data_IF_304362073472
#
_entry.id   IF_304362073472
#
_cell.length_a   1.000
_cell.length_b   1.000
_cell.length_c   1.000
_cell.angle_alpha   90.00
_cell.angle_beta   90.00
_cell.angle_gamma   90.00
#
_symmetry.space_group_name_H-M   'P 1'
#
loop_
_entity.id
_entity.type
_entity.pdbx_description
1 polymer ?
#
# COMPACT_ATOMS: atom_id res chain seq x y z
N UNK A 1 17.16 29.43 0.67
CA UNK A 1 17.22 27.92 0.83
C UNK A 1 16.81 27.53 -0.20
N UNK A 2 17.62 27.68 -1.72
CA UNK A 2 16.45 27.15 -3.28
C UNK A 2 16.79 25.72 -3.11
N UNK A 3 15.60 24.62 -2.65
CA UNK A 3 15.16 23.30 -3.07
C UNK A 3 15.04 23.10 -4.28
N UNK A 4 15.75 21.88 -4.61
CA UNK A 4 15.31 21.75 -6.20
C UNK A 4 13.77 21.44 -6.79
N UNK A 5 12.71 21.87 -7.88
CA UNK A 5 11.73 22.20 -7.74
C UNK A 5 10.95 20.61 -7.34
N UNK A 6 12.17 19.68 -8.00
CA UNK A 6 11.59 18.01 -7.40
C UNK A 6 11.32 17.88 -6.14
N UNK A 7 12.02 18.39 -5.65
CA UNK A 7 11.82 18.49 -3.92
C UNK A 7 10.35 19.11 -4.01
N UNK A 8 10.08 20.26 -3.87
CA UNK A 8 8.69 21.19 -3.86
C UNK A 8 7.71 20.11 -4.14
N UNK A 9 7.69 19.16 -5.14
CA UNK A 9 7.00 18.45 -5.73
C UNK A 9 6.79 17.28 -4.74
N UNK A 10 7.64 16.47 -4.16
CA UNK A 10 7.80 15.54 -3.63
C UNK A 10 6.93 16.02 -1.97
N UNK A 11 7.48 17.04 -1.08
CA UNK A 11 6.80 17.53 -0.44
C UNK A 11 5.22 18.06 -0.43
N UNK A 12 5.14 18.47 -1.66
CA UNK A 12 3.56 18.74 -2.24
C UNK A 12 2.57 17.94 -2.43
N UNK A 13 3.43 16.88 -2.55
CA UNK A 13 2.66 15.52 -2.79
C UNK A 13 2.43 14.69 -1.40
N UNK A 14 3.76 15.15 -0.70
CA UNK A 14 3.05 14.33 0.61
C UNK A 14 2.03 15.08 1.69
N UNK A 15 2.04 16.49 1.52
CA UNK A 15 0.84 17.27 2.02
C UNK A 15 -0.12 17.11 1.62
N UNK A 16 -0.43 16.71 0.09
CA UNK A 16 -1.54 16.14 -0.07
C UNK A 16 -1.65 14.43 0.81
N UNK A 17 -0.62 14.38 0.91
CA UNK A 17 -0.94 12.67 1.88
C UNK A 17 -1.08 12.57 3.37
N UNK A 18 -1.64 13.77 3.86
CA UNK A 18 -1.70 14.39 5.07
C UNK A 18 -0.35 14.41 5.98
N UNK A 19 0.81 14.21 5.31
CA UNK A 19 2.06 14.62 6.10
C UNK A 19 2.03 16.59 6.47
N UNK A 20 2.26 16.55 7.98
CA UNK A 20 2.87 17.55 8.52
C UNK A 20 4.44 18.15 7.99
N UNK A 21 4.77 19.21 7.39
CA UNK A 21 5.91 19.90 7.61
C UNK A 21 6.37 19.84 9.19
N UNK A 22 7.76 19.48 9.52
CA UNK A 22 8.65 20.45 10.84
C UNK A 22 9.06 21.16 10.20
N UNK A 23 9.53 22.26 11.17
CA UNK A 23 10.39 23.26 11.28
C UNK A 23 11.59 22.74 11.25
N UNK A 24 12.44 23.21 9.87
CA UNK A 24 13.77 22.83 9.65
C UNK A 24 14.91 24.27 10.14
N UNK A 25 15.97 23.83 11.19
CA UNK A 25 16.67 22.61 11.77
C UNK A 25 15.66 21.70 12.32
N UNK A 26 15.17 20.65 12.28
CA UNK A 26 14.61 19.97 13.21
C UNK A 26 15.05 19.45 14.56
N UNK A 27 14.31 20.11 15.61
CA UNK A 27 14.92 19.79 16.86
C UNK A 27 14.31 18.40 17.66
N UNK A 28 15.24 17.66 17.93
CA UNK A 28 14.75 17.09 18.94
C UNK A 28 15.96 16.36 20.53
N UNK A 29 15.77 16.60 21.39
CA UNK A 29 16.38 16.56 22.66
C UNK A 29 17.11 17.83 22.98
N UNK A 30 16.96 18.92 22.35
CA UNK A 30 17.61 20.32 22.53
C UNK A 30 18.61 20.38 21.42
N UNK A 31 18.69 19.70 20.35
CA UNK A 31 19.79 19.09 18.96
C UNK A 31 19.21 19.38 18.14
N UNK A 32 20.05 20.59 17.44
CA UNK A 32 19.55 20.94 16.03
C UNK A 32 19.76 20.18 14.91
N UNK A 33 19.04 19.29 13.94
CA UNK A 33 19.26 18.56 12.67
C UNK A 33 19.27 19.22 11.71
N UNK A 34 19.88 20.10 10.47
CA UNK A 34 19.34 19.99 9.69
C UNK A 34 19.34 19.24 8.22
N UNK A 35 18.06 19.36 7.80
CA UNK A 35 17.43 18.36 6.38
C UNK A 35 16.83 19.31 5.73
N UNK A 36 16.33 18.61 4.06
CA UNK A 36 16.47 19.78 3.61
C UNK A 36 14.68 19.99 3.71
N UNK A 37 14.03 18.99 3.95
CA UNK A 37 12.56 19.42 4.51
C UNK A 37 12.81 17.82 5.60
N UNK A 38 12.05 17.91 6.47
CA UNK A 38 11.61 16.91 7.84
C UNK A 38 9.49 16.82 7.54
N UNK A 39 8.98 15.98 7.75
CA UNK A 39 7.38 15.59 7.76
C UNK A 39 6.95 15.25 8.34
N UNK A 40 5.93 14.81 9.06
CA UNK A 40 5.77 13.89 10.25
C UNK A 40 4.38 13.45 9.65
N UNK A 41 3.96 11.83 9.75
CA UNK A 41 2.48 11.56 9.63
C UNK A 41 1.69 11.95 10.21
N UNK A 42 -0.23 12.07 9.76
CA UNK A 42 -1.12 12.42 10.43
C UNK A 42 -1.83 10.46 10.60
N UNK A 43 -2.56 11.09 11.88
CA UNK A 43 -4.19 9.44 12.14
C UNK A 43 -3.45 8.52 12.01
N UNK A 44 -3.29 7.48 11.21
CA UNK A 44 -3.03 5.95 10.80
C UNK A 44 -1.75 5.76 10.11
N UNK A 45 -0.98 7.15 10.27
CA UNK A 45 0.68 7.55 9.65
C UNK A 45 1.48 8.25 11.07
N UNK A 46 0.62 8.67 12.04
CA UNK A 46 1.61 9.31 13.25
C UNK A 46 2.79 8.95 13.44
N UNK A 47 3.07 7.75 13.21
CA UNK A 47 4.76 7.28 13.55
C UNK A 47 5.96 7.57 12.56
N UNK A 48 5.18 7.82 11.28
CA UNK A 48 5.96 8.05 10.41
C UNK A 48 6.81 9.22 10.60
N UNK A 49 8.20 9.72 10.63
CA UNK A 49 8.73 10.82 10.24
C UNK A 49 9.84 10.85 8.76
N UNK A 50 9.40 11.35 8.01
CA UNK A 50 10.30 11.70 6.75
C UNK A 50 10.88 12.33 6.75
N UNK A 51 12.43 12.32 6.30
CA UNK A 51 13.38 13.02 6.14
C UNK A 51 13.79 13.02 4.09
N UNK A 52 13.58 14.49 3.94
CA UNK A 52 14.00 14.44 2.46
C UNK A 52 15.33 15.12 2.20
N UNK A 53 16.38 14.85 1.08
CA UNK A 53 17.43 15.18 0.92
C UNK A 53 17.71 15.29 -0.39
N UNK A 54 18.31 16.81 -0.58
CA UNK A 54 18.31 17.21 -2.22
C UNK A 54 19.35 16.70 -2.58
N UNK A 55 19.66 15.71 -3.17
CA UNK A 55 21.14 15.01 -3.59
C UNK A 55 21.14 15.79 -5.25
N UNK A 56 20.50 16.59 -5.73
CA UNK A 56 21.46 17.39 -6.62
C UNK A 56 22.03 18.89 -6.53
N UNK A 57 21.44 19.54 -5.35
CA UNK A 57 21.85 20.98 -5.06
C UNK A 57 22.45 20.71 -3.84
N UNK A 58 22.55 19.54 -3.35
CA UNK A 58 23.34 18.81 -2.29
C UNK A 58 24.11 19.84 -0.99
N UNK A 59 22.47 21.08 -0.92
CA UNK A 59 22.88 21.70 0.53
C UNK A 59 23.15 20.42 2.08
N UNK A 60 23.52 21.66 2.69
CA UNK A 60 23.47 20.25 3.71
C UNK A 60 24.56 19.08 3.73
N UNK A 61 25.36 19.16 2.34
CA UNK A 61 26.01 17.93 2.26
C UNK A 61 25.33 16.38 1.56
N UNK A 62 24.09 16.99 1.11
CA UNK A 62 22.91 15.64 0.64
C UNK A 62 23.64 15.21 -0.19
N UNK A 63 24.37 15.78 -1.16
CA UNK A 63 25.43 14.46 -2.23
C UNK A 63 26.49 13.97 -1.75
N UNK A 64 26.40 13.62 -0.68
CA UNK A 64 27.52 12.07 -0.01
C UNK A 64 26.21 11.85 1.40
N UNK A 65 26.52 10.33 0.61
CA UNK A 65 25.75 9.18 1.36
C UNK A 65 25.98 8.92 2.70
N UNK A 66 27.67 9.19 2.73
CA UNK A 66 27.90 9.05 3.95
C UNK A 66 27.66 9.95 5.20
N UNK A 67 27.94 11.68 4.61
CA UNK A 67 27.17 12.60 5.53
C UNK A 67 25.75 12.65 6.04
N UNK A 68 24.87 11.88 4.86
CA UNK A 68 23.40 12.00 5.24
C UNK A 68 22.97 10.52 6.40
N UNK A 69 23.97 9.29 5.94
CA UNK A 69 23.65 8.73 6.96
C UNK A 69 24.44 9.26 8.42
N UNK A 70 25.39 9.70 8.88
CA UNK A 70 25.96 10.36 9.85
C UNK A 70 24.68 10.88 10.71
N UNK A 71 24.31 11.83 9.75
CA UNK A 71 22.74 12.85 10.00
C UNK A 71 21.73 12.04 10.99
N UNK A 72 21.16 11.03 9.96
CA UNK A 72 20.73 10.08 10.32
C UNK A 72 20.77 8.76 11.74
N UNK A 73 21.61 8.88 11.58
CA UNK A 73 22.38 8.08 12.94
C UNK A 73 22.19 8.43 14.48
N UNK A 74 22.79 10.30 13.85
CA UNK A 74 22.74 10.97 14.97
C UNK A 74 21.19 10.98 15.72
N UNK A 75 20.25 11.84 14.81
CA UNK A 75 19.20 11.30 14.86
C UNK A 75 18.17 10.58 15.32
N UNK A 76 18.45 9.32 15.07
CA UNK A 76 18.20 7.82 15.41
C UNK A 76 18.52 8.06 16.82
N UNK A 77 19.49 8.73 17.36
CA UNK A 77 20.22 8.41 18.78
C UNK A 77 19.23 9.25 19.81
N UNK A 78 19.25 10.78 18.92
CA UNK A 78 18.55 11.40 19.76
C UNK A 78 17.24 11.13 20.01
N UNK A 79 16.12 10.23 18.84
CA UNK A 79 15.03 9.80 19.34
C UNK A 79 15.24 8.71 20.09
N UNK A 80 16.07 7.52 20.29
CA UNK A 80 16.28 6.83 21.26
C UNK A 80 16.50 7.76 22.61
N UNK A 81 17.08 8.45 22.54
CA UNK A 81 17.41 9.05 24.02
C UNK A 81 15.91 9.30 24.37
N UNK A 82 15.14 10.43 23.83
CA UNK A 82 14.12 10.77 24.10
C UNK A 82 12.82 9.45 23.86
N UNK A 83 12.73 8.63 23.77
CA UNK A 83 11.56 7.44 23.70
C UNK A 83 10.79 7.35 22.81
N UNK A 84 11.56 8.35 21.61
CA UNK A 84 10.36 8.11 20.45
C UNK A 84 10.19 6.63 19.82
N UNK A 85 8.55 6.90 19.62
CA UNK A 85 8.40 5.90 18.36
C UNK A 85 8.41 5.54 17.01
N UNK A 86 8.94 6.94 16.44
CA UNK A 86 8.79 7.08 14.54
C UNK A 86 9.60 6.30 14.18
N UNK A 87 9.01 6.07 13.01
CA UNK A 87 9.82 5.18 11.74
C UNK A 87 10.15 6.15 11.30
N UNK A 88 11.50 5.85 10.78
CA UNK A 88 12.22 7.14 9.74
C UNK A 88 12.04 6.70 8.69
N UNK A 89 11.90 7.44 7.32
CA UNK A 89 11.76 7.34 6.26
C UNK A 89 13.05 8.51 5.69
N UNK A 90 14.20 7.95 5.17
CA UNK A 90 15.08 8.86 4.01
C UNK A 90 14.64 9.13 2.81
N UNK A 91 14.23 10.51 1.95
CA UNK A 91 13.61 10.57 0.77
C UNK A 91 15.02 11.25 0.30
N UNK A 92 15.68 10.44 -0.73
CA UNK A 92 16.69 11.10 -1.90
C UNK A 92 16.28 11.29 -2.90
N UNK A 93 16.54 12.93 -3.07
CA UNK A 93 15.26 13.53 -4.34
C UNK A 93 16.74 13.93 -4.92
N UNK A 94 16.44 13.29 -6.58
CA UNK A 94 17.58 14.17 -7.42
C UNK A 94 18.46 13.05 -7.71
N UNK A 95 20.07 13.39 -7.51
CA UNK A 95 20.94 12.39 -8.35
C UNK A 95 21.15 11.51 -7.58
N UNK A 96 20.85 10.28 -7.89
CA UNK A 96 21.67 8.84 -7.25
C UNK A 96 22.73 8.73 -6.97
N UNK A 97 22.68 8.72 -5.28
CA UNK A 97 24.37 8.63 -5.33
C UNK A 97 25.00 7.04 -5.38
N UNK A 98 26.52 7.56 -5.79
CA UNK A 98 27.28 6.10 -5.84
C UNK A 98 27.36 5.20 -5.25
N UNK A 99 27.56 4.99 -3.86
CA UNK A 99 27.59 4.62 -2.80
C UNK A 99 26.82 4.74 -1.50
N UNK A 100 26.51 3.74 -0.31
CA UNK A 100 25.95 3.81 0.76
C UNK A 100 24.89 3.81 0.90
N UNK A 101 23.79 3.62 0.09
CA UNK A 101 22.44 3.50 0.24
C UNK A 101 22.20 2.13 1.00
N UNK A 102 23.08 0.85 0.92
CA UNK A 102 23.04 0.16 1.59
C UNK A 102 23.27 0.10 2.80
N UNK A 103 24.23 1.14 3.45
CA UNK A 103 24.56 0.69 4.62
C UNK A 103 23.32 2.30 5.45
N UNK A 104 22.47 3.06 4.67
CA UNK A 104 21.55 4.22 5.16
C UNK A 104 20.19 2.79 5.59
N UNK A 105 20.26 1.83 4.48
CA UNK A 105 18.58 1.17 4.95
C UNK A 105 18.88 0.27 5.53
N UNK A 106 20.16 -0.03 6.28
CA UNK A 106 19.96 -0.57 7.96
C UNK A 106 19.85 -0.45 8.85
N UNK A 107 20.03 1.71 8.71
CA UNK A 107 19.23 2.29 9.94
C UNK A 107 17.50 2.66 9.84
N UNK A 108 17.03 2.78 8.26
CA UNK A 108 15.71 3.58 7.84
C UNK A 108 15.54 3.32 6.86
N UNK A 109 14.05 3.44 6.14
CA UNK A 109 13.47 3.19 5.05
C UNK A 109 14.03 4.02 3.83
N UNK A 110 14.55 3.75 3.09
CA UNK A 110 15.49 4.66 2.17
C UNK A 110 14.14 4.58 1.05
N UNK A 111 14.12 5.89 0.09
CA UNK A 111 12.98 5.66 -1.00
C UNK A 111 13.81 6.73 -1.78
N UNK A 112 14.23 6.41 -3.28
CA UNK A 112 15.17 7.04 -4.42
C UNK A 112 14.34 7.36 -5.23
N UNK A 113 14.25 9.17 -5.42
CA UNK A 113 13.20 9.74 -6.32
C UNK A 113 14.37 10.33 -7.54
N UNK A 114 14.11 10.00 -8.62
CA UNK A 114 14.64 10.45 -9.55
C UNK A 114 14.07 11.21 -10.42
N UNK A 115 14.20 12.01 -11.10
CA UNK A 115 13.69 13.27 -12.25
C UNK A 115 12.23 12.51 -12.77
N UNK A 116 11.55 13.53 -12.57
CA UNK A 116 10.64 13.44 -13.49
C UNK A 116 10.13 14.64 -13.67
N UNK A 117 9.31 14.43 -14.75
CA UNK A 117 8.69 15.91 -15.95
C UNK A 117 7.77 16.64 -14.67
N UNK A 118 8.24 18.12 -14.94
CA UNK A 118 8.04 19.09 -14.21
C UNK A 118 7.14 20.03 -15.07
N UNK A 119 6.29 20.32 -14.80
CA UNK A 119 4.99 21.63 -15.52
C UNK A 119 6.28 23.02 -14.96
N UNK A 120 5.34 23.94 -15.47
CA UNK A 120 6.11 25.49 -15.49
C UNK A 120 6.10 26.12 -13.72
N UNK A 121 5.05 25.39 -13.12
CA UNK A 121 4.29 25.64 -12.11
C UNK A 121 5.38 24.35 -10.58
N UNK A 122 6.25 23.47 -11.45
CA UNK A 122 7.29 22.84 -10.42
C UNK A 122 6.32 21.26 -9.86
N UNK A 123 5.43 21.44 -10.77
CA UNK A 123 4.15 20.21 -10.34
C UNK A 123 4.21 18.85 -11.10
N UNK A 124 4.33 17.90 -11.27
CA UNK A 124 4.48 16.58 -12.25
C UNK A 124 3.90 17.08 -13.86
N UNK A 125 4.33 16.66 -14.53
CA UNK A 125 3.56 17.26 -15.99
C UNK A 125 2.63 16.01 -16.65
N UNK A 126 1.36 16.08 -16.22
CA UNK A 126 0.29 15.60 -16.77
C UNK A 126 0.45 14.32 -15.27
N UNK A 127 -0.45 13.06 -15.70
CA UNK A 127 -0.91 12.57 -15.09
C UNK A 127 -0.02 10.79 -15.35
N UNK A 128 0.66 10.60 -16.44
CA UNK A 128 2.22 9.55 -16.49
C UNK A 128 3.42 10.42 -15.77
N UNK A 129 3.68 11.55 -15.37
CA UNK A 129 4.57 12.01 -14.50
C UNK A 129 4.02 12.45 -13.13
N UNK A 130 2.76 12.67 -12.93
CA UNK A 130 1.88 12.11 -10.91
C UNK A 130 1.65 10.70 -10.56
N UNK A 131 1.95 9.83 -11.84
CA UNK A 131 2.12 8.10 -11.64
C UNK A 131 3.51 7.62 -11.17
N UNK A 132 4.09 8.67 -12.09
CA UNK A 132 5.45 8.39 -11.57
C UNK A 132 6.08 8.40 -10.33
N UNK A 133 5.99 9.90 -10.09
CA UNK A 133 6.45 10.27 -8.53
C UNK A 133 5.60 9.26 -7.45
N UNK A 134 4.23 9.62 -7.41
CA UNK A 134 3.82 8.56 -6.68
C UNK A 134 4.14 7.41 -6.30
N UNK A 135 4.51 6.62 -7.69
CA UNK A 135 5.29 5.29 -7.52
C UNK A 135 6.58 5.17 -7.02
N UNK A 136 7.09 5.90 -6.68
CA UNK A 136 8.80 6.15 -6.03
C UNK A 136 8.47 6.56 -4.62
N UNK A 137 7.12 6.97 -4.44
CA UNK A 137 7.56 7.32 -2.42
C UNK A 137 5.41 6.49 -2.30
N UNK A 138 5.11 5.71 -2.93
CA UNK A 138 3.87 4.65 -2.76
C UNK A 138 3.37 4.18 -1.49
N UNK A 139 4.91 3.72 -0.70
CA UNK A 139 4.62 3.26 0.50
C UNK A 139 4.22 4.10 1.50
N UNK A 140 4.50 5.42 1.35
CA UNK A 140 3.61 6.71 1.87
C UNK A 140 2.50 7.08 1.70
N UNK A 141 2.14 6.47 0.30
CA UNK A 141 0.56 7.31 0.61
C UNK A 141 -0.54 6.13 0.64
N UNK A 142 -1.27 6.67 0.98
CA UNK A 142 -2.80 5.90 1.37
C UNK A 142 -2.97 4.85 0.25
N UNK A 143 -3.07 3.59 0.61
CA UNK A 143 -3.50 2.70 -0.43
C UNK A 143 -5.21 2.89 -0.89
N UNK A 144 -4.92 3.48 -2.60
CA UNK A 144 -6.23 3.49 -3.38
C UNK A 144 -6.14 2.30 -3.49
N UNK A 145 -7.25 1.64 -3.57
CA UNK A 145 -7.60 -0.16 -3.56
C UNK A 145 -8.44 0.61 -4.98
N UNK A 146 -7.95 -0.09 -6.10
CA UNK A 146 -9.10 -0.17 -7.34
C UNK A 146 -10.49 0.38 -6.99
N UNK A 147 -11.32 0.78 -7.56
CA UNK A 147 -13.06 0.51 -7.52
C UNK A 147 -13.24 -0.95 -7.25
N UNK A 148 -13.63 -1.18 -6.28
CA UNK A 148 -14.40 -2.90 -6.86
C UNK A 148 -14.64 -3.15 -7.95
N UNK A 149 -14.63 -3.71 -9.04
CA UNK A 149 -15.30 -3.86 -10.23
C UNK A 149 -16.69 -4.38 -9.94
N UNK A 150 -17.93 -3.32 -9.81
CA UNK A 150 -18.98 -3.64 -9.42
C UNK A 150 -19.01 -5.22 -9.39
N UNK A 151 -19.23 -6.33 -8.55
CA UNK A 151 -19.93 -7.41 -8.60
C UNK A 151 -21.21 -7.34 -8.56
N UNK A 152 -22.28 -7.69 -9.83
CA UNK A 152 -23.46 -7.29 -10.23
C UNK A 152 -23.89 -8.19 -9.36
N UNK A 153 -24.86 -7.22 -8.53
CA UNK A 153 -25.57 -7.59 -6.87
C UNK A 153 -26.00 -9.17 -7.50
N UNK A 154 -25.73 -9.97 -7.04
CA UNK A 154 -25.84 -11.57 -7.03
C UNK A 154 -25.49 -12.65 -7.91
N UNK A 155 -24.05 -12.14 -8.55
CA UNK A 155 -22.75 -13.14 -8.89
C UNK A 155 -21.48 -13.18 -7.72
N UNK A 156 -22.36 -14.15 -7.00
CA UNK A 156 -20.73 -14.27 -6.30
C UNK A 156 -19.49 -14.19 -6.79
N UNK A 157 -18.39 -13.58 -6.85
CA UNK A 157 -17.30 -13.34 -7.43
C UNK A 157 -16.43 -14.32 -7.95
N UNK A 158 -15.36 -13.94 -8.30
CA UNK A 158 -14.74 -14.47 -9.64
C UNK A 158 -14.41 -16.04 -8.84
N UNK A 159 -14.40 -16.53 -8.16
CA UNK A 159 -14.04 -17.43 -7.40
C UNK A 159 -15.29 -19.04 -7.61
N UNK A 160 -16.56 -18.05 -7.36
CA UNK A 160 -17.60 -18.85 -7.36
C UNK A 160 -17.81 -19.01 -9.00
N UNK A 161 -17.44 -18.12 -9.92
CA UNK A 161 -17.76 -18.40 -10.91
C UNK A 161 -16.92 -19.43 -11.58
N UNK A 162 -15.36 -19.55 -11.10
CA UNK A 162 -14.82 -20.28 -11.33
C UNK A 162 -15.31 -21.94 -11.07
N UNK A 163 -16.02 -21.98 -9.34
CA UNK A 163 -16.71 -22.91 -9.44
C UNK A 163 -17.73 -23.47 -10.28
N UNK A 164 -18.77 -23.02 -10.34
CA UNK A 164 -19.48 -22.88 -12.08
C UNK A 164 -18.78 -23.20 -13.21
N UNK A 165 -18.31 -22.56 -13.36
CA UNK A 165 -17.20 -22.86 -14.95
C UNK A 165 -16.82 -24.44 -14.58
N UNK A 166 -16.10 -24.81 -13.48
CA UNK A 166 -15.55 -25.80 -13.20
C UNK A 166 -16.34 -27.30 -12.93
N UNK A 167 -17.99 -27.02 -12.31
CA UNK A 167 -18.97 -28.08 -12.07
C UNK A 167 -19.40 -28.27 -13.59
N UNK A 168 -19.30 -27.38 -14.24
CA UNK A 168 -19.83 -27.45 -15.48
C UNK A 168 -21.54 -28.04 -16.06
N UNK A 169 -21.82 -28.07 -17.57
CA UNK A 169 -22.93 -28.11 -18.08
C UNK A 169 -23.77 -29.77 -17.04
N UNK A 170 -23.29 -30.66 -16.49
CA UNK A 170 -23.90 -31.49 -15.81
C UNK A 170 -24.64 -31.81 -14.41
N UNK A 171 -24.44 -30.62 -14.23
CA UNK A 171 -25.42 -30.40 -12.18
C UNK A 171 -26.36 -29.36 -12.31
N UNK A 172 -27.31 -30.05 -12.26
CA UNK A 172 -28.41 -28.86 -12.40
C UNK A 172 -28.43 -27.37 -11.58
N UNK A 173 -28.48 -26.48 -12.70
CA UNK A 173 -28.38 -25.14 -11.72
C UNK A 173 -29.09 -24.64 -10.67
N UNK A 174 -30.16 -25.49 -10.31
CA UNK A 174 -30.87 -25.92 -9.12
C UNK A 174 -30.30 -26.28 -7.98
N UNK A 175 -29.78 -27.08 -8.44
CA UNK A 175 -28.50 -28.42 -7.24
C UNK A 175 -27.89 -27.26 -6.79
N UNK A 176 -26.88 -26.27 -7.46
CA UNK A 176 -25.83 -25.29 -7.23
C UNK A 176 -25.83 -24.56 -6.66
N UNK A 177 -27.33 -23.98 -7.08
CA UNK A 177 -27.77 -22.58 -6.51
C UNK A 177 -27.84 -23.45 -4.86
N UNK A 178 -28.79 -24.02 -4.50
CA UNK A 178 -28.69 -24.72 -3.41
C UNK A 178 -27.51 -24.93 -2.14
N UNK A 179 -26.65 -25.95 -2.91
CA UNK A 179 -25.15 -26.02 -2.33
C UNK A 179 -24.37 -24.49 -2.03
N UNK A 180 -24.64 -23.59 -2.96
CA UNK A 180 -23.83 -22.07 -2.74
C UNK A 180 -24.63 -21.72 -1.25
N UNK A 181 -25.99 -21.67 -1.87
CA UNK A 181 -26.47 -20.92 -0.50
C UNK A 181 -26.33 -21.54 1.02
N UNK A 182 -26.63 -23.02 0.96
CA UNK A 182 -25.68 -23.69 2.36
C UNK A 182 -24.27 -23.51 2.44
N UNK A 183 -23.32 -23.27 1.16
CA UNK A 183 -22.06 -22.92 2.05
C UNK A 183 -21.99 -21.25 2.63
N UNK A 184 -22.68 -20.76 2.39
CA UNK A 184 -22.78 -19.46 3.08
C UNK A 184 -23.19 -19.96 4.38
N UNK A 185 -23.75 -21.26 5.21
CA UNK A 185 -24.28 -20.76 6.45
C UNK A 185 -22.77 -22.07 7.24
N UNK A 186 -22.67 -22.69 6.32
CA UNK A 186 -21.28 -23.86 7.04
C UNK A 186 -21.55 -24.98 6.26
N UNK A 187 -20.41 -26.43 6.83
CA UNK A 187 -20.08 -27.40 6.34
C UNK A 187 -21.75 -28.31 6.92
N UNK A 188 -22.28 -27.89 7.97
CA UNK A 188 -23.23 -28.77 8.18
C UNK A 188 -24.81 -28.70 7.51
N UNK A 189 -24.61 -27.18 7.11
CA UNK A 189 -25.96 -27.43 6.30
C UNK A 189 -25.51 -27.76 4.86
N UNK A 190 -24.49 -27.78 4.21
CA UNK A 190 -24.41 -28.42 2.79
C UNK A 190 -24.26 -29.47 3.15
N UNK A 191 -23.93 -30.51 4.36
CA UNK A 191 -24.30 -31.73 4.46
C UNK A 191 -25.54 -31.94 4.39
N UNK A 192 -26.65 -31.04 5.16
CA UNK A 192 -27.93 -31.48 4.96
C UNK A 192 -28.16 -31.31 3.81
N UNK A 193 -28.07 -30.15 3.42
CA UNK A 193 -28.41 -29.92 1.83
C UNK A 193 -28.55 -30.91 0.60
N UNK A 194 -27.03 -31.72 0.49
CA UNK A 194 -27.27 -32.63 0.11
C UNK A 194 -27.75 -34.16 0.17
N UNK A 195 -27.47 -34.59 1.85
CA UNK A 195 -28.56 -35.40 2.06
C UNK A 195 -30.09 -35.36 1.86
N UNK A 196 -30.84 -33.99 1.54
CA UNK A 196 -32.42 -34.04 1.18
C UNK A 196 -32.08 -34.16 -0.26
N UNK A 197 -30.77 -33.89 -1.17
CA UNK A 197 -31.06 -33.92 -2.54
C UNK A 197 -31.01 -35.21 -2.72
N UNK A 198 -30.27 -36.22 -2.12
CA UNK A 198 -30.12 -37.71 -2.99
C UNK A 198 -31.33 -38.39 -2.00
N UNK A 199 -31.85 -37.91 -0.53
CA UNK A 199 -32.76 -38.64 -0.34
C UNK A 199 -34.46 -38.68 -1.11
N UNK A 200 -34.94 -36.69 -1.64
CA UNK A 200 -35.88 -37.19 -2.62
C UNK A 200 -35.33 -37.63 -4.26
N UNK A 201 -34.22 -38.32 -4.83
CA UNK A 201 -34.09 -38.55 -5.55
C UNK A 201 -33.74 -40.16 -5.58
N UNK A 202 -33.83 -40.75 -4.28
CA UNK A 202 -34.26 -41.96 -3.78
C UNK A 202 -35.82 -42.65 -4.13
N UNK A 203 -36.24 -41.39 -3.21
CA UNK A 203 -38.17 -41.19 -2.79
C UNK A 203 -38.57 -41.74 -4.21
N UNK A 204 -38.25 -40.37 -5.50
CA UNK A 204 -38.37 -41.29 -6.83
C UNK A 204 -38.36 -41.98 -7.43
N UNK A 205 -37.36 -42.84 -7.13
CA UNK A 205 -37.33 -44.09 -7.93
C UNK A 205 -38.05 -45.46 -7.03
N UNK A 206 -38.34 -45.15 -5.92
CA UNK A 206 -39.08 -46.22 -5.31
C UNK A 206 -40.57 -45.97 -5.66
N UNK A 207 -41.30 -45.19 -6.32
CA UNK A 207 -42.03 -45.09 -6.28
C UNK A 207 -42.38 -45.73 -7.94
N UNK A 208 -41.40 -45.88 -8.85
CA UNK A 208 -41.69 -46.29 -9.96
C UNK A 208 -42.21 -48.08 -9.83
N UNK A 209 -40.85 -48.53 -8.75
CA UNK A 209 -40.61 -49.77 -8.77
C UNK A 209 -41.95 -50.88 -8.13
N UNK A 210 -42.86 -49.73 -7.25
CA UNK A 210 -44.24 -50.38 -7.16
C UNK A 210 -45.36 -49.92 -8.10
N UNK A 211 -44.79 -49.78 -9.41
CA UNK A 211 -46.43 -49.86 -10.54
C UNK A 211 -45.83 -50.62 -11.85
N UNK A 212 -44.88 -51.74 -11.24
CA UNK A 212 -44.71 -53.02 -12.18
C UNK A 212 -45.46 -54.00 -11.61
N UNK A 213 -46.40 -54.44 -12.55
CA UNK A 213 -47.24 -55.76 -12.45
C UNK A 213 -46.56 -56.91 -12.04
#
# INVERSE_FOLDING_TARGET
MTASPIVDAVISRLRAANYKELGTPLRVAGVEFPFTAAMRGSDGRALDLVLVFDTTTGDFGDTDSTRIRQRVEALSRALDVTGSRYVVTAILVGATLASGIDALAETCRVLQVDAVPLDGSGQPNGEVATMQLDDQIRVLLPLTLPPAVALVEGSGGPALDQLAAALGKNVDAIVLESLIAAAAEGEDEVITAIGTLIDETFESDDMTEKERP
#
